data_IF_736680681833
#
_entry.id   IF_736680681833
#
_cell.length_a   1.000
_cell.length_b   1.000
_cell.length_c   1.000
_cell.angle_alpha   90.00
_cell.angle_beta   90.00
_cell.angle_gamma   90.00
#
_symmetry.space_group_name_H-M   'P 1'
#
loop_
_entity.id
_entity.type
_entity.pdbx_description
1 polymer ?
#
# COMPACT_ATOMS: atom_id res chain seq x y z
N UNK A 1 -23.85 -5.20 -21.07
CA UNK A 1 -23.36 -5.66 -19.94
C UNK A 1 -22.28 -6.74 -20.54
N UNK A 2 -20.80 -6.75 -19.61
CA UNK A 2 -20.21 -7.63 -19.77
C UNK A 2 -19.94 -8.29 -18.62
N UNK A 3 -19.28 -9.31 -18.99
CA UNK A 3 -18.93 -10.35 -17.84
C UNK A 3 -18.04 -11.53 -18.57
N UNK A 4 -17.29 -12.18 -17.76
CA UNK A 4 -16.22 -12.76 -17.79
C UNK A 4 -16.32 -13.86 -16.85
N UNK A 5 -15.23 -15.31 -16.99
CA UNK A 5 -15.00 -16.08 -16.24
C UNK A 5 -14.15 -16.81 -16.92
N UNK A 6 -14.22 -18.55 -16.16
CA UNK A 6 -13.24 -19.62 -16.81
C UNK A 6 -13.14 -19.62 -18.16
N UNK A 7 -14.08 -19.69 -18.83
CA UNK A 7 -14.28 -19.68 -20.42
C UNK A 7 -14.84 -18.03 -20.77
N UNK A 8 -14.60 -17.65 -21.61
CA UNK A 8 -14.55 -16.62 -22.65
C UNK A 8 -15.20 -15.32 -21.87
N UNK A 9 -14.71 -14.47 -22.90
CA UNK A 9 -15.76 -13.24 -22.57
C UNK A 9 -17.00 -13.16 -23.04
N UNK A 10 -18.29 -12.22 -22.63
CA UNK A 10 -19.55 -12.27 -23.33
C UNK A 10 -19.77 -10.45 -23.28
N UNK A 11 -20.89 -10.35 -23.73
CA UNK A 11 -21.79 -9.06 -23.70
C UNK A 11 -23.53 -9.59 -24.04
N UNK A 12 -23.50 -9.06 -22.91
CA UNK A 12 -25.19 -9.39 -23.45
C UNK A 12 -25.62 -7.80 -23.49
N UNK A 13 -26.22 -7.52 -24.55
CA UNK A 13 -27.01 -6.35 -25.45
C UNK A 13 -28.62 -6.75 -25.05
N UNK A 14 -29.00 -6.09 -23.79
CA UNK A 14 -30.83 -6.48 -22.98
C UNK A 14 -31.46 -5.65 -24.15
N UNK A 15 -31.14 -4.60 -25.18
CA UNK A 15 -32.29 -4.01 -26.04
C UNK A 15 -32.54 -4.94 -27.44
N UNK A 16 -31.63 -5.79 -27.96
CA UNK A 16 -31.46 -6.70 -28.91
C UNK A 16 -30.97 -8.24 -28.28
N UNK A 17 -31.50 -8.47 -27.17
CA UNK A 17 -31.54 -9.67 -26.65
C UNK A 17 -30.88 -10.90 -27.44
N UNK A 18 -29.66 -10.24 -27.17
CA UNK A 18 -28.80 -11.06 -27.91
C UNK A 18 -27.35 -10.74 -27.20
N UNK A 19 -26.63 -11.89 -26.94
CA UNK A 19 -25.22 -12.58 -26.99
C UNK A 19 -23.93 -12.21 -27.78
N UNK A 20 -22.89 -11.65 -26.89
CA UNK A 20 -21.95 -11.81 -28.14
C UNK A 20 -20.94 -12.62 -27.17
N UNK A 21 -20.08 -13.54 -27.82
CA UNK A 21 -19.02 -14.22 -27.05
C UNK A 21 -17.77 -14.43 -28.21
N UNK A 22 -16.76 -13.70 -27.44
CA UNK A 22 -15.15 -13.48 -27.52
C UNK A 22 -14.44 -14.63 -27.47
N UNK A 23 -14.41 -15.33 -28.40
CA UNK A 23 -13.26 -16.82 -28.21
C UNK A 23 -12.05 -16.74 -28.24
N UNK A 24 -11.16 -17.09 -26.81
CA UNK A 24 -9.86 -16.76 -26.98
C UNK A 24 -9.36 -15.62 -25.84
N UNK A 25 -10.10 -14.96 -25.24
CA UNK A 25 -10.26 -14.67 -23.88
C UNK A 25 -10.36 -15.78 -22.79
N UNK A 26 -9.97 -16.02 -22.24
CA UNK A 26 -10.18 -16.89 -21.26
C UNK A 26 -9.61 -16.61 -19.40
N UNK A 27 -9.95 -17.22 -18.61
CA UNK A 27 -9.63 -17.05 -17.62
C UNK A 27 -9.79 -15.15 -17.22
N UNK A 28 -10.68 -14.92 -17.47
CA UNK A 28 -11.30 -13.20 -17.08
C UNK A 28 -11.16 -13.10 -15.72
N UNK A 29 -10.02 -12.34 -15.11
CA UNK A 29 -10.15 -11.81 -13.43
C UNK A 29 -10.88 -10.54 -13.52
N UNK A 30 -10.38 -9.50 -14.36
CA UNK A 30 -10.78 -7.77 -14.23
C UNK A 30 -11.59 -7.78 -15.20
N UNK A 31 -12.50 -7.03 -15.67
CA UNK A 31 -13.16 -5.84 -16.52
C UNK A 31 -13.58 -5.01 -16.34
N UNK A 32 -12.72 -3.39 -17.24
CA UNK A 32 -13.22 -2.13 -16.75
C UNK A 32 -12.89 -1.58 -18.19
N UNK A 33 -13.82 -0.44 -18.21
CA UNK A 33 -14.05 0.34 -19.51
C UNK A 33 -12.76 0.83 -19.52
N UNK A 34 -12.24 1.08 -20.59
CA UNK A 34 -10.90 2.43 -21.14
C UNK A 34 -11.59 3.42 -21.41
N UNK A 35 -12.60 3.46 -22.47
CA UNK A 35 -13.13 4.51 -23.05
C UNK A 35 -14.65 4.11 -23.88
N UNK A 36 -15.28 4.85 -24.64
CA UNK A 36 -16.46 4.60 -25.13
C UNK A 36 -16.40 3.47 -26.13
N UNK A 37 -15.13 3.12 -26.65
CA UNK A 37 -14.83 2.03 -27.99
C UNK A 37 -14.19 0.83 -27.58
N UNK A 38 -13.40 1.29 -26.31
CA UNK A 38 -12.56 -0.15 -25.70
C UNK A 38 -12.29 -0.39 -24.16
N UNK A 39 -12.02 -1.27 -24.02
CA UNK A 39 -12.04 -2.56 -22.74
C UNK A 39 -11.04 -2.61 -22.46
N UNK A 40 -10.62 -2.71 -20.92
CA UNK A 40 -8.97 -3.34 -20.34
C UNK A 40 -10.10 -4.69 -19.56
N UNK A 41 -9.06 -6.13 -20.34
CA UNK A 41 -9.42 -7.20 -19.65
C UNK A 41 -8.27 -7.33 -19.04
N UNK A 42 -8.00 -8.05 -18.00
CA UNK A 42 -7.54 -8.79 -17.02
C UNK A 42 -7.64 -10.18 -16.89
N UNK A 43 -6.43 -10.78 -16.72
CA UNK A 43 -6.77 -12.25 -17.39
C UNK A 43 -5.50 -13.15 -16.61
N UNK A 44 -5.92 -14.58 -16.32
CA UNK A 44 -5.04 -15.09 -15.92
C UNK A 44 -3.46 -15.48 -16.52
N UNK A 45 -3.71 -14.51 -17.57
CA UNK A 45 -2.38 -14.78 -18.51
C UNK A 45 -1.87 -13.29 -19.21
N UNK A 46 -2.60 -12.40 -18.34
CA UNK A 46 -2.11 -10.86 -18.84
C UNK A 46 -3.33 -9.74 -19.29
N UNK A 47 -2.63 -8.91 -20.00
CA UNK A 47 -3.30 -7.74 -20.32
C UNK A 47 -3.76 -7.89 -21.57
N UNK A 48 -5.44 -7.57 -22.03
CA UNK A 48 -5.99 -7.67 -23.28
C UNK A 48 -6.61 -6.11 -23.56
N UNK A 49 -6.32 -5.73 -24.70
CA UNK A 49 -7.10 -4.24 -24.81
C UNK A 49 -8.34 -4.72 -25.88
N UNK A 50 -9.77 -4.55 -25.60
CA UNK A 50 -10.42 -5.03 -26.74
C UNK A 50 -10.86 -4.17 -26.91
N UNK A 51 -11.70 -4.07 -28.22
CA UNK A 51 -12.08 -2.95 -29.15
C UNK A 51 -13.64 -3.49 -29.12
N UNK A 52 -14.60 -2.70 -28.49
CA UNK A 52 -16.46 -2.97 -28.42
C UNK A 52 -16.96 -3.80 -29.32
N UNK A 53 -16.87 -2.67 -30.34
CA UNK A 53 -17.38 -3.05 -31.87
C UNK A 53 -16.85 -4.11 -32.42
N UNK A 54 -15.64 -4.09 -33.18
CA UNK A 54 -15.10 -5.27 -33.95
C UNK A 54 -15.08 -6.58 -33.30
N UNK A 55 -14.79 -6.83 -31.54
CA UNK A 55 -14.90 -7.38 -31.08
C UNK A 55 -13.01 -8.29 -31.28
N UNK A 56 -12.18 -7.18 -31.86
CA UNK A 56 -10.84 -7.39 -32.14
C UNK A 56 -9.98 -7.06 -30.64
N UNK A 57 -9.38 -7.42 -30.20
CA UNK A 57 -8.67 -7.91 -29.05
C UNK A 57 -6.66 -8.09 -28.91
N UNK A 58 -6.02 -7.02 -28.73
CA UNK A 58 -4.46 -7.21 -28.45
C UNK A 58 -4.05 -7.21 -27.04
N UNK A 59 -2.81 -8.27 -26.90
CA UNK A 59 -2.02 -8.42 -25.73
C UNK A 59 -1.19 -7.29 -25.25
N UNK A 60 -1.17 -6.81 -24.07
CA UNK A 60 -0.36 -5.97 -24.08
C UNK A 60 0.53 -6.32 -23.28
N UNK A 61 1.99 -6.41 -23.45
CA UNK A 61 3.35 -6.83 -23.18
C UNK A 61 3.54 -6.20 -21.93
N UNK A 62 3.65 -6.80 -20.83
CA UNK A 62 4.13 -6.45 -19.65
C UNK A 62 5.42 -6.53 -19.14
N UNK A 63 6.24 -5.77 -18.08
CA UNK A 63 7.68 -6.58 -17.78
C UNK A 63 7.99 -7.04 -16.72
N UNK A 64 7.04 -8.43 -16.65
CA UNK A 64 7.20 -9.04 -15.88
C UNK A 64 6.75 -10.87 -15.91
N UNK A 65 7.23 -11.49 -15.13
CA UNK A 65 7.11 -12.69 -15.50
C UNK A 65 5.74 -13.23 -15.15
N UNK A 66 5.18 -13.01 -13.98
CA UNK A 66 3.72 -12.98 -13.56
C UNK A 66 2.50 -12.22 -14.32
N UNK A 67 2.25 -13.19 -15.14
CA UNK A 67 0.80 -12.53 -16.08
C UNK A 67 -0.43 -12.31 -15.40
N UNK A 68 -0.84 -13.10 -14.03
CA UNK A 68 -1.82 -13.13 -13.10
C UNK A 68 -2.61 -11.47 -12.88
N UNK A 69 -3.36 -11.29 -13.56
CA UNK A 69 -3.71 -10.23 -12.67
C UNK A 69 -5.35 -10.29 -11.86
N UNK A 70 -5.41 -9.74 -10.64
CA UNK A 70 -6.52 -9.50 -9.94
C UNK A 70 -7.10 -8.87 -10.19
N UNK A 71 -6.61 -7.51 -10.32
CA UNK A 71 -7.79 -6.31 -10.74
C UNK A 71 -7.56 -4.76 -11.27
N UNK A 72 -8.27 -3.94 -11.83
CA UNK A 72 -7.79 -3.10 -12.60
C UNK A 72 -8.23 -1.98 -12.42
N UNK A 73 -8.03 -0.72 -12.39
CA UNK A 73 -8.24 0.17 -12.19
C UNK A 73 -7.71 1.64 -13.22
N UNK A 74 -8.42 2.17 -14.14
CA UNK A 74 -8.22 3.11 -14.72
C UNK A 74 -8.43 4.50 -14.01
N UNK A 75 -7.45 5.40 -13.80
CA UNK A 75 -7.41 6.93 -13.30
C UNK A 75 -8.02 7.29 -14.56
N UNK A 76 -8.03 8.92 -14.09
CA UNK A 76 -8.75 10.18 -14.88
C UNK A 76 -8.07 10.66 -16.01
N UNK A 77 -6.42 10.72 -15.44
CA UNK A 77 -5.22 10.98 -16.10
C UNK A 77 -4.70 10.13 -16.84
N UNK A 78 -5.36 8.87 -17.43
CA UNK A 78 -4.92 7.59 -18.31
C UNK A 78 -4.17 6.90 -17.62
N UNK A 79 -3.60 6.52 -16.63
CA UNK A 79 -2.60 6.01 -16.13
C UNK A 79 -3.73 4.68 -16.01
N UNK A 80 -3.31 3.54 -15.74
CA UNK A 80 -3.69 1.99 -15.70
C UNK A 80 -3.42 1.40 -14.33
N UNK A 81 -3.73 1.07 -13.12
CA UNK A 81 -3.09 0.40 -12.02
C UNK A 81 -3.98 -1.01 -12.21
N UNK A 82 -2.42 -1.74 -12.06
CA UNK A 82 -2.88 -3.08 -12.13
C UNK A 82 -2.48 -4.13 -11.18
N UNK A 83 -3.06 -4.90 -10.13
CA UNK A 83 -2.52 -5.70 -9.17
C UNK A 83 -2.63 -6.76 -9.53
N UNK A 84 -1.33 -7.44 -9.16
CA UNK A 84 -0.74 -8.87 -10.14
C UNK A 84 -1.27 -9.93 -8.75
N UNK A 85 -0.89 -11.17 -8.93
CA UNK A 85 -0.52 -12.14 -8.20
C UNK A 85 0.96 -12.09 -8.72
N UNK A 86 1.81 -12.02 -7.33
CA UNK A 86 3.08 -12.26 -6.95
C UNK A 86 4.01 -11.13 -7.62
N UNK A 87 3.49 -9.99 -8.54
CA UNK A 87 4.30 -9.09 -9.13
C UNK A 87 4.44 -7.84 -8.59
N UNK A 88 3.57 -7.55 -7.70
CA UNK A 88 3.04 -6.43 -7.38
C UNK A 88 2.20 -5.53 -7.95
N UNK A 89 2.71 -4.06 -8.04
CA UNK A 89 1.94 -3.12 -8.71
C UNK A 89 2.18 -2.67 -10.09
N UNK A 90 1.63 -2.83 -10.84
CA UNK A 90 2.37 -2.11 -12.01
C UNK A 90 0.99 -1.07 -12.73
N UNK A 91 1.75 0.03 -13.15
CA UNK A 91 1.14 1.25 -13.46
C UNK A 91 1.41 1.85 -14.77
N UNK A 92 0.72 1.48 -15.66
CA UNK A 92 0.95 1.46 -17.23
C UNK A 92 0.33 2.24 -17.43
N UNK A 93 1.38 3.96 -18.10
CA UNK A 93 0.44 4.83 -18.96
C UNK A 93 0.72 4.54 -20.53
N UNK A 94 -0.48 4.61 -20.60
CA UNK A 94 -1.25 4.16 -21.75
C UNK A 94 -1.29 5.40 -22.70
N UNK A 95 -0.45 6.63 -22.65
CA UNK A 95 -0.43 7.47 -23.60
C UNK A 95 1.09 7.59 -23.81
N UNK A 96 2.28 7.07 -23.39
CA UNK A 96 3.60 6.94 -23.40
C UNK A 96 3.53 5.59 -24.02
N UNK A 97 2.97 4.62 -23.52
CA UNK A 97 3.16 2.75 -23.52
C UNK A 97 4.72 2.37 -22.84
N UNK A 98 4.47 3.07 -21.60
CA UNK A 98 5.37 2.84 -19.94
C UNK A 98 5.22 1.99 -19.25
N UNK A 99 5.56 1.56 -18.27
CA UNK A 99 5.57 1.00 -17.59
C UNK A 99 6.13 1.36 -16.11
N UNK A 100 5.33 1.34 -14.79
CA UNK A 100 6.22 1.28 -13.38
C UNK A 100 5.74 0.56 -12.88
N UNK A 101 7.08 0.08 -11.89
CA UNK A 101 6.52 -1.79 -11.43
C UNK A 101 6.85 -1.45 -9.85
N UNK A 102 6.33 -2.01 -9.04
CA UNK A 102 6.31 -1.57 -7.67
C UNK A 102 5.96 -2.54 -6.92
N UNK A 103 7.46 -3.48 -6.19
CA UNK A 103 7.08 -4.37 -5.48
C UNK A 103 7.98 -4.55 -4.34
N UNK A 104 7.91 -5.48 -3.73
CA UNK A 104 8.25 -5.37 -2.31
C UNK A 104 10.15 -5.11 -1.94
N UNK A 105 10.61 -5.62 -3.17
CA UNK A 105 12.08 -5.59 -3.04
C UNK A 105 12.46 -3.99 -3.64
N UNK A 106 11.75 -3.05 -3.75
CA UNK A 106 12.19 -1.79 -4.37
C UNK A 106 11.50 -0.81 -3.70
N UNK A 107 10.15 -1.17 -2.96
CA UNK A 107 9.91 -0.28 -2.44
C UNK A 107 8.64 -0.25 -1.24
N UNK A 108 8.14 0.10 -0.20
CA UNK A 108 7.63 -0.01 1.19
C UNK A 108 6.11 -0.84 0.90
N UNK A 109 5.86 -1.45 0.06
CA UNK A 109 4.78 -2.20 -0.59
C UNK A 109 4.32 -3.61 0.20
N UNK A 110 3.58 -3.77 1.34
CA UNK A 110 3.37 -4.96 2.08
C UNK A 110 3.77 -6.28 1.53
N UNK A 111 2.65 -6.60 0.35
CA UNK A 111 2.74 -8.09 -0.58
C UNK A 111 2.49 -7.88 -2.12
N UNK A 112 3.31 -8.25 -2.63
CA UNK A 112 3.80 -8.36 -3.98
C UNK A 112 1.89 -9.01 -4.69
N UNK A 113 1.35 -9.90 -3.84
CA UNK A 113 -0.48 -9.88 -4.35
C UNK A 113 -1.36 -8.90 -3.93
N UNK A 114 -1.69 -8.09 -5.13
CA UNK A 114 -2.52 -7.27 -4.88
C UNK A 114 -3.95 -8.02 -5.38
N UNK A 115 -5.10 -7.77 -4.62
CA UNK A 115 -5.84 -8.44 -4.52
C UNK A 115 -7.71 -7.58 -5.22
N UNK A 116 -7.08 -6.28 -4.89
CA UNK A 116 -8.64 -5.08 -5.49
C UNK A 116 -7.52 -3.93 -5.35
N UNK A 117 -8.56 -3.24 -6.35
CA UNK A 117 -7.32 -1.67 -6.13
C UNK A 117 -8.92 -0.54 -6.09
N UNK A 118 -9.05 -0.11 -5.19
CA UNK A 118 -10.44 1.32 -4.85
C UNK A 118 -9.37 2.67 -5.15
N UNK A 119 -9.86 3.51 -5.58
CA UNK A 119 -9.54 5.13 -5.24
C UNK A 119 -10.60 5.69 -4.38
N UNK A 120 -10.17 6.69 -4.09
CA UNK A 120 -10.42 7.68 -2.94
C UNK A 120 -11.08 9.20 -3.84
N UNK A 121 -10.69 8.57 -5.41
CA UNK A 121 -11.42 10.15 -6.20
C UNK A 121 -10.42 11.59 -5.64
N UNK A 122 -9.48 11.27 -5.10
CA UNK A 122 -8.61 12.32 -4.93
C UNK A 122 -7.08 12.09 -5.44
N UNK A 123 -6.87 10.87 -5.95
CA UNK A 123 -5.79 10.03 -6.55
C UNK A 123 -5.09 9.14 -5.38
N UNK A 124 -5.65 9.22 -4.74
CA UNK A 124 -5.00 8.15 -3.75
C UNK A 124 -5.45 6.64 -4.01
N UNK A 125 -5.09 5.33 -4.27
CA UNK A 125 -5.08 4.03 -4.69
C UNK A 125 -5.11 3.25 -3.26
N UNK A 126 -6.18 2.62 -3.17
CA UNK A 126 -6.33 1.64 -1.80
C UNK A 126 -5.92 0.39 -2.05
N UNK A 127 -5.18 -0.20 -1.45
CA UNK A 127 -4.58 -1.70 -2.44
C UNK A 127 -5.45 -3.09 -1.33
N UNK A 128 -5.79 -3.57 -1.95
CA UNK A 128 -5.79 -4.98 -0.64
C UNK A 128 -4.96 -6.24 -1.14
N UNK A 129 -4.45 -6.75 -0.16
CA UNK A 129 -3.28 -7.36 -0.13
C UNK A 129 -3.59 -9.09 1.24
N UNK A 130 -2.83 -9.78 0.75
CA UNK A 130 -2.86 -10.99 1.25
C UNK A 130 -2.12 -10.97 2.71
N UNK A 131 -1.44 -9.50 3.11
CA UNK A 131 -0.65 -9.02 4.34
C UNK A 131 -1.27 -7.76 4.74
N UNK A 132 -2.39 -7.70 4.87
CA UNK A 132 -2.77 -6.04 4.93
C UNK A 132 -3.31 -5.28 3.57
N UNK A 133 -3.34 -3.88 4.11
CA UNK A 133 -4.13 -2.98 3.19
C UNK A 133 -2.61 -2.15 3.10
N UNK A 134 -2.41 -1.68 1.60
CA UNK A 134 -1.56 -0.65 1.18
C UNK A 134 -2.21 0.79 0.98
N UNK A 135 -2.34 2.00 0.92
CA UNK A 135 -2.14 3.26 0.38
C UNK A 135 -1.40 3.55 -0.69
N UNK A 136 -1.23 3.20 -1.88
CA UNK A 136 -0.34 4.51 -2.58
C UNK A 136 -0.58 5.57 -3.45
N UNK A 137 0.41 6.31 -2.90
CA UNK A 137 0.07 7.82 -3.18
C UNK A 137 1.75 8.22 -4.92
N UNK A 138 0.35 8.10 -5.49
CA UNK A 138 0.83 8.41 -6.90
C UNK A 138 2.22 9.59 -6.96
N UNK A 139 1.88 10.54 -6.78
CA UNK A 139 2.32 12.21 -6.61
C UNK A 139 3.80 11.89 -6.20
N UNK A 140 3.91 11.26 -5.07
CA UNK A 140 5.34 10.75 -3.89
C UNK A 140 5.47 9.88 -4.43
N UNK A 141 5.05 8.72 -5.01
CA UNK A 141 5.76 7.52 -5.30
C UNK A 141 5.51 6.30 -4.58
N UNK A 142 5.52 6.82 -2.91
CA UNK A 142 5.10 6.67 -2.01
C UNK A 142 3.89 4.92 -1.85
N UNK A 143 4.61 4.04 -0.62
CA UNK A 143 3.03 3.32 0.04
C UNK A 143 3.34 3.67 1.34
N UNK A 144 1.92 4.03 2.06
CA UNK A 144 1.58 3.38 3.37
C UNK A 144 0.78 2.30 3.54
N UNK A 145 1.16 1.28 4.75
CA UNK A 145 0.63 0.13 5.23
C UNK A 145 -0.29 0.03 6.43
N UNK A 146 -1.20 -0.77 6.25
CA UNK A 146 -1.61 -0.87 7.68
C UNK A 146 -2.24 -2.30 7.77
N UNK A 147 -1.92 -2.92 9.13
CA UNK A 147 -2.34 -3.94 9.47
C UNK A 147 -2.90 -3.65 10.73
N UNK A 148 -2.74 -5.77 11.29
CA UNK A 148 -3.63 -5.49 12.45
C UNK A 148 -3.04 -4.29 13.59
N UNK A 149 -2.03 -4.50 13.77
CA UNK A 149 -0.88 -3.59 14.44
C UNK A 149 -1.19 -2.06 14.73
N UNK A 150 -2.30 -1.20 12.97
CA UNK A 150 -2.42 -0.37 13.05
C UNK A 150 -3.95 -0.27 13.28
N UNK A 151 -4.75 -1.07 13.68
CA UNK A 151 -5.86 -1.42 14.10
C UNK A 151 -6.93 -1.92 12.92
N UNK A 152 -6.37 -2.73 11.76
CA UNK A 152 -7.31 -3.13 10.86
C UNK A 152 -8.09 -4.85 11.73
N UNK A 153 -9.07 -4.93 11.37
CA UNK A 153 -9.37 -5.97 11.83
C UNK A 153 -9.16 -7.35 11.81
N UNK A 154 -8.43 -7.50 10.24
CA UNK A 154 -7.83 -8.42 9.49
C UNK A 154 -6.27 -8.03 9.04
N UNK A 155 -5.45 -8.69 8.06
CA UNK A 155 -4.38 -8.08 7.76
C UNK A 155 -4.73 -9.34 6.07
N UNK A 156 -5.97 -10.09 6.42
CA UNK A 156 -5.84 -11.18 5.05
C UNK A 156 -7.05 -10.83 4.30
N UNK A 157 -6.92 -10.37 2.86
CA UNK A 157 -7.86 -10.09 2.18
C UNK A 157 -7.90 -10.96 1.02
N UNK A 158 -9.74 -11.00 0.65
CA UNK A 158 -10.00 -11.80 -0.44
C UNK A 158 -9.78 -11.19 -2.02
N UNK A 159 -9.42 -11.84 -2.71
CA UNK A 159 -9.11 -11.53 -4.26
C UNK A 159 -10.88 -10.82 -4.49
N UNK A 160 -10.77 -9.66 -5.50
CA UNK A 160 -11.80 -9.19 -6.13
C UNK A 160 -12.94 -8.82 -4.69
N UNK A 161 -12.51 -8.60 -3.95
CA UNK A 161 -13.90 -8.09 -2.78
C UNK A 161 -13.69 -6.90 -1.99
N UNK A 162 -13.88 -5.96 -2.79
CA UNK A 162 -13.67 -5.00 -2.27
C UNK A 162 -14.88 -3.92 -3.16
N UNK A 163 -15.02 -2.67 -2.61
CA UNK A 163 -16.28 -1.67 -3.32
C UNK A 163 -16.24 -0.27 -2.50
N UNK A 164 -16.52 0.59 -2.93
CA UNK A 164 -16.69 2.32 -2.81
C UNK A 164 -18.23 2.17 -2.65
N UNK A 165 -18.80 3.02 -1.31
CA UNK A 165 -19.92 2.65 -1.61
C UNK A 165 -19.86 4.65 -1.28
N UNK A 166 -21.54 4.75 -1.65
CA UNK A 166 -21.96 6.04 -2.35
C UNK A 166 -21.54 7.16 -1.16
N UNK A 167 -21.23 6.74 0.05
CA UNK A 167 -20.75 7.48 1.06
C UNK A 167 -19.53 7.71 1.25
N UNK A 168 -18.57 7.24 0.51
CA UNK A 168 -17.17 7.06 0.47
C UNK A 168 -16.30 6.41 1.41
N UNK A 169 -17.23 5.54 1.85
CA UNK A 169 -16.60 4.52 2.95
C UNK A 169 -15.99 3.36 1.68
N UNK A 170 -14.92 2.60 2.49
CA UNK A 170 -14.37 1.36 1.57
C UNK A 170 -14.93 0.20 2.09
N UNK A 171 -14.88 -0.86 1.56
CA UNK A 171 -15.38 -2.34 1.65
C UNK A 171 -14.58 -3.20 1.05
N UNK A 172 -14.12 -4.06 2.15
CA UNK A 172 -12.96 -4.96 1.29
C UNK A 172 -13.47 -6.35 2.09
N UNK A 173 -13.68 -7.40 1.24
CA UNK A 173 -13.85 -8.84 1.91
C UNK A 173 -12.72 -9.29 2.57
N UNK A 174 -12.40 -9.74 3.49
CA UNK A 174 -11.79 -10.55 4.54
C UNK A 174 -11.74 -12.12 4.70
N UNK A 175 -10.96 -12.65 5.35
CA UNK A 175 -11.21 -13.93 5.92
C UNK A 175 -12.35 -13.62 7.15
N UNK A 176 -11.99 -12.79 8.12
CA UNK A 176 -12.91 -12.48 8.78
C UNK A 176 -13.92 -12.03 8.49
N UNK A 177 -14.38 -11.73 7.39
CA UNK A 177 -15.24 -11.06 7.03
C UNK A 177 -15.20 -9.66 6.52
N UNK A 178 -16.39 -8.85 6.30
CA UNK A 178 -16.40 -7.54 5.66
C UNK A 178 -15.75 -6.48 5.98
N UNK A 179 -14.73 -5.96 6.14
CA UNK A 179 -13.90 -4.35 6.81
C UNK A 179 -14.38 -3.53 5.96
N UNK A 180 -15.13 -2.52 6.78
CA UNK A 180 -15.47 -1.07 6.53
C UNK A 180 -14.72 -0.32 6.73
N UNK A 181 -14.49 1.26 6.52
CA UNK A 181 -13.84 2.32 6.71
C UNK A 181 -13.72 3.43 6.05
N UNK A 182 -13.91 4.68 6.90
CA UNK A 182 -13.95 5.92 6.18
C UNK A 182 -11.99 6.30 5.29
N UNK A 183 -12.11 6.38 4.33
CA UNK A 183 -10.85 6.99 4.07
C UNK A 183 -9.70 8.18 4.61
N UNK A 184 -10.84 8.97 5.28
CA UNK A 184 -10.33 9.81 6.33
C UNK A 184 -9.66 9.07 7.52
N UNK A 185 -10.12 8.03 7.95
CA UNK A 185 -9.33 7.07 9.14
C UNK A 185 -8.05 6.31 8.97
N UNK A 186 -7.47 6.44 7.43
CA UNK A 186 -6.72 5.65 6.98
C UNK A 186 -5.50 6.59 6.48
N UNK A 187 -5.62 7.90 6.60
CA UNK A 187 -4.82 8.40 6.17
C UNK A 187 -3.69 8.93 7.46
N UNK A 188 -2.75 9.18 7.37
CA UNK A 188 -1.62 8.98 8.25
C UNK A 188 -1.77 10.81 8.63
N UNK A 189 -2.00 10.69 10.19
CA UNK A 189 -1.90 12.06 10.55
C UNK A 189 -0.76 12.44 10.82
N UNK A 190 -0.85 14.10 10.88
CA UNK A 190 0.18 14.82 11.18
C UNK A 190 0.62 14.30 12.41
N UNK A 191 1.33 13.25 13.10
CA UNK A 191 1.86 13.10 14.50
C UNK A 191 2.89 13.78 14.94
N UNK A 192 2.54 14.61 15.81
CA UNK A 192 4.17 15.21 16.24
C UNK A 192 4.51 14.06 17.49
N UNK A 193 5.82 13.67 17.31
CA UNK A 193 6.59 13.17 17.77
C UNK A 193 6.71 13.27 18.54
N UNK A 194 6.69 13.21 20.08
CA UNK A 194 7.59 13.68 21.25
C UNK A 194 8.57 12.92 21.94
N UNK A 195 9.64 13.01 21.41
CA UNK A 195 10.90 11.92 21.83
C UNK A 195 11.21 12.54 23.70
N UNK A 196 11.54 11.68 24.32
CA UNK A 196 11.37 11.45 25.39
C UNK A 196 13.11 11.04 25.99
N UNK A 197 13.79 11.36 26.41
CA UNK A 197 15.11 10.97 27.54
C UNK A 197 14.57 9.98 28.46
N UNK A 198 14.74 8.54 28.47
CA UNK A 198 14.15 7.73 29.90
C UNK A 198 15.29 7.78 31.02
N UNK A 199 16.02 7.74 30.20
CA UNK A 199 17.62 7.06 31.31
C UNK A 199 18.90 7.15 30.47
N UNK A 200 20.14 7.56 31.39
CA UNK A 200 21.21 7.82 31.25
C UNK A 200 21.84 6.48 32.21
N UNK A 201 22.64 5.72 31.20
CA UNK A 201 23.63 5.27 31.95
C UNK A 201 25.09 5.19 31.32
N UNK A 202 25.46 5.01 32.70
CA UNK A 202 27.25 4.84 32.57
C UNK A 202 27.92 3.67 33.30
N UNK A 203 28.66 3.11 32.36
CA UNK A 203 28.95 1.65 32.99
C UNK A 203 27.91 0.74 33.20
N UNK A 204 26.75 1.04 32.53
CA UNK A 204 25.75 0.14 32.53
C UNK A 204 24.67 0.28 33.65
N UNK A 205 25.28 1.29 34.62
CA UNK A 205 24.34 1.18 35.73
C UNK A 205 23.54 2.99 35.61
N UNK A 206 22.63 3.01 36.05
CA UNK A 206 22.04 4.47 35.57
C UNK A 206 21.57 5.72 36.27
N UNK A 207 22.27 6.88 36.02
CA UNK A 207 22.78 7.43 37.11
C UNK A 207 21.88 8.75 37.06
N UNK A 208 21.69 9.12 38.12
CA UNK A 208 20.95 10.57 38.54
C UNK A 208 21.61 11.69 38.92
N UNK A 209 21.08 13.12 39.02
CA UNK A 209 21.42 14.30 38.64
C UNK A 209 22.32 13.91 40.28
N UNK A 210 21.60 13.72 41.56
CA UNK A 210 22.31 13.80 42.55
C UNK A 210 23.38 12.74 43.34
N UNK A 211 23.45 11.83 42.05
CA UNK A 211 24.66 10.87 42.60
C UNK A 211 25.99 11.61 42.33
N UNK A 212 27.05 10.93 42.70
CA UNK A 212 28.33 11.44 42.87
C UNK A 212 29.08 11.05 42.09
N UNK A 213 29.33 12.15 41.36
CA UNK A 213 30.01 11.73 40.12
C UNK A 213 29.48 12.03 38.61
N UNK A 214 27.91 12.21 39.13
CA UNK A 214 27.08 11.95 37.77
C UNK A 214 27.36 13.31 36.71
N UNK A 215 27.20 13.01 35.58
CA UNK A 215 27.48 14.00 34.79
C UNK A 215 25.92 14.87 33.93
N UNK A 216 25.29 14.37 35.02
CA UNK A 216 23.48 14.89 35.62
C UNK A 216 23.65 16.45 35.74
N UNK A 217 23.19 17.70 36.05
CA UNK A 217 22.94 18.39 36.99
C UNK A 217 20.87 18.69 36.83
N UNK A 218 20.38 18.20 35.83
CA UNK A 218 18.78 17.94 35.91
C UNK A 218 18.82 16.41 35.43
N UNK A 219 17.19 16.71 35.50
CA UNK A 219 16.91 14.92 34.86
C UNK A 219 16.79 14.90 33.30
N UNK A 220 17.97 13.74 32.68
CA UNK A 220 18.07 13.53 31.29
C UNK A 220 17.34 14.13 30.43
N UNK A 221 16.10 13.94 30.40
CA UNK A 221 14.64 14.52 29.91
C UNK A 221 15.26 16.13 29.67
N UNK A 222 15.44 16.83 30.78
CA UNK A 222 15.21 18.19 30.82
C UNK A 222 16.86 18.66 30.16
N UNK A 223 17.62 17.63 30.36
CA UNK A 223 19.21 18.02 30.00
C UNK A 223 19.71 18.12 28.40
N UNK A 224 19.91 19.94 28.04
CA UNK A 224 20.34 20.40 26.66
C UNK A 224 21.45 20.18 26.46
N UNK A 225 22.56 19.75 27.23
CA UNK A 225 23.89 18.81 26.78
C UNK A 225 24.56 18.38 28.04
N UNK A 226 24.50 17.09 27.36
CA UNK A 226 25.77 16.16 27.99
C UNK A 226 26.85 16.10 28.22
N UNK A 227 27.53 16.67 29.02
CA UNK A 227 29.12 16.02 29.36
C UNK A 227 29.59 15.46 29.98
N UNK A 228 30.32 14.35 29.57
CA UNK A 228 30.83 13.54 29.62
C UNK A 228 32.40 13.47 29.96
N UNK A 229 32.77 12.97 31.20
CA UNK A 229 34.21 12.83 31.14
C UNK A 229 34.98 11.71 30.76
N UNK A 230 35.87 12.10 30.21
CA UNK A 230 36.93 10.73 29.36
C UNK A 230 36.84 9.54 30.07
N UNK A 231 36.83 9.17 31.19
CA UNK A 231 36.70 8.58 31.77
C UNK A 231 35.25 7.50 32.00
N UNK A 232 34.16 8.16 31.30
CA UNK A 232 32.95 8.03 31.27
C UNK A 232 32.47 7.56 29.41
N UNK A 233 33.53 6.52 28.93
CA UNK A 233 33.07 6.50 27.42
C UNK A 233 32.39 5.39 27.39
N UNK A 234 32.11 4.88 28.27
CA UNK A 234 30.56 3.46 28.51
C UNK A 234 29.10 4.50 28.07
N UNK A 235 28.56 4.26 28.08
CA UNK A 235 27.51 4.96 28.29
C UNK A 235 26.56 4.14 27.27
N UNK A 236 25.08 4.58 27.41
CA UNK A 236 23.81 4.14 26.95
C UNK A 236 22.70 5.31 27.11
N UNK A 237 21.89 5.89 26.13
CA UNK A 237 20.85 7.02 26.12
C UNK A 237 19.35 5.78 26.27
N UNK A 238 18.24 6.02 26.88
CA UNK A 238 17.18 5.05 26.48
C UNK A 238 16.45 6.30 26.02
N UNK A 239 15.63 6.47 24.74
CA UNK A 239 14.81 6.75 24.01
C UNK A 239 13.65 6.05 23.90
N UNK A 240 12.24 7.11 24.41
CA UNK A 240 10.76 6.64 23.63
C UNK A 240 9.93 8.06 23.04
N UNK A 241 9.25 7.38 22.29
CA UNK A 241 8.39 8.13 21.60
C UNK A 241 6.71 8.21 22.63
N UNK A 242 6.29 9.14 22.50
CA UNK A 242 5.05 8.90 23.80
C UNK A 242 3.71 9.45 22.73
N UNK A 243 3.58 7.91 22.29
CA UNK A 243 2.67 7.63 21.25
C UNK A 243 2.05 6.17 21.84
N UNK A 244 0.99 6.13 22.30
CA UNK A 244 -0.43 5.31 22.80
C UNK A 244 -1.43 5.00 21.19
N UNK A 245 -1.33 5.54 20.70
CA UNK A 245 -1.88 5.01 19.02
C UNK A 245 -1.55 3.94 18.72
N UNK A 246 0.15 3.81 18.39
CA UNK A 246 0.46 3.35 17.63
C UNK A 246 2.28 3.10 17.94
N UNK A 247 2.51 2.27 18.65
CA UNK A 247 3.54 2.03 19.54
C UNK A 247 4.72 1.47 18.68
N UNK A 248 3.91 0.39 18.05
CA UNK A 248 5.10 -0.45 17.45
C UNK A 248 5.77 -0.03 15.60
N UNK A 249 4.62 1.31 15.41
CA UNK A 249 5.11 1.78 14.24
C UNK A 249 6.02 3.18 14.14
N UNK A 250 6.99 2.90 15.84
CA UNK A 250 8.01 4.41 15.65
C UNK A 250 9.10 3.30 15.51
N UNK A 251 9.69 3.77 14.29
CA UNK A 251 11.25 3.65 13.95
C UNK A 251 12.31 5.07 14.53
N UNK A 252 13.34 4.59 15.33
CA UNK A 252 14.36 5.07 15.97
C UNK A 252 15.34 5.00 14.94
N UNK A 253 16.32 6.33 14.88
CA UNK A 253 17.27 6.33 13.87
C UNK A 253 17.94 7.68 14.76
N UNK A 254 19.75 7.10 14.98
CA UNK A 254 20.25 8.13 15.78
C UNK A 254 21.83 8.27 14.69
N UNK A 255 22.80 9.04 15.01
CA UNK A 255 23.69 9.47 13.97
C UNK A 255 24.58 10.57 15.17
N UNK A 256 26.08 9.92 14.84
CA UNK A 256 27.08 10.18 16.07
C UNK A 256 28.21 11.29 15.00
N UNK A 257 27.77 12.50 15.02
CA UNK A 257 28.77 13.30 14.32
C UNK A 257 30.39 13.49 14.99
N UNK A 258 30.98 13.55 14.70
CA UNK A 258 32.42 13.83 14.25
C UNK A 258 33.17 12.12 14.41
N UNK A 259 32.56 11.25 14.57
CA UNK A 259 33.03 9.71 14.39
C UNK A 259 32.81 9.19 12.73
N UNK A 260 33.91 8.66 11.73
CA UNK A 260 33.68 8.40 10.89
C UNK A 260 33.65 6.18 10.94
#
# INVERSE_FOLDING_TARGET
IWFGGYYNLKEIDYSRKNIRHFPGLNGITAIIEKDSTHMWIGTATGLYLLEKVTGKYSYIQMPVESYYIYSLYQASDGMLYIGTNNAGLLVYDTTKNTFRHYHRDNCALISNNIYTLLSDGKGNIFLSTEHGLSTFYPVEETFHNWTKEQGLKSDHFNAASGTLRKNGNFIFGSTDGAIEFNKDMILPRDYKFKMVFNDLRVFYQTVYPKDEGSPLILDIDETKTLRLKYNQNIFSLRVSDINYDYPSLILYSWKLEGFY
#
